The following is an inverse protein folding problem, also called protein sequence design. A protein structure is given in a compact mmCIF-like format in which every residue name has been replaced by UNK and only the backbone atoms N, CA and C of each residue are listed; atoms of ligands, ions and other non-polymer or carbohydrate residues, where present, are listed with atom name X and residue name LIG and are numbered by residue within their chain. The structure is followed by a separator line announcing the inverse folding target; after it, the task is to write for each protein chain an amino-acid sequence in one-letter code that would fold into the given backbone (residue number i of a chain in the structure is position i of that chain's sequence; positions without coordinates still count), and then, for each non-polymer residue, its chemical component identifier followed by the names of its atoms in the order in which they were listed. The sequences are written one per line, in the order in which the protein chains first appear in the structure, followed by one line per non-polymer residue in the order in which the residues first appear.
data_IF_396793041198
#
_entry.id   IF_396793041198
#
_cell.length_a   1.000
_cell.length_b   1.000
_cell.length_c   1.000
_cell.angle_alpha   90.00
_cell.angle_beta   90.00
_cell.angle_gamma   90.00
#
_symmetry.space_group_name_H-M   'P 1'
#
loop_
_entity.id
_entity.type
_entity.pdbx_description
1 polymer ?
#
# COMPACT_ATOMS: atom_id res chain seq x y z
N UNK A 1 -6.00 -37.21 115.77
CA UNK A 1 -4.95 -36.35 115.82
C UNK A 1 -4.90 -35.77 114.07
N UNK A 2 -5.41 -34.91 113.82
CA UNK A 2 -5.62 -34.07 112.57
C UNK A 2 -4.73 -33.42 112.09
N UNK A 3 -3.54 -33.86 110.91
CA UNK A 3 -2.05 -32.99 110.89
C UNK A 3 -2.69 -32.15 109.89
N UNK A 4 -2.40 -31.19 110.45
CA UNK A 4 -2.35 -30.07 109.11
C UNK A 4 -1.57 -29.94 108.29
N UNK A 5 -2.24 -30.19 106.96
CA UNK A 5 -1.68 -30.18 105.51
C UNK A 5 -1.10 -29.12 105.18
N UNK A 6 -0.77 -27.48 105.89
CA UNK A 6 0.28 -26.40 106.08
C UNK A 6 0.48 -26.01 107.12
N UNK A 7 1.93 -25.40 106.67
CA UNK A 7 2.39 -24.72 107.83
C UNK A 7 1.69 -23.22 107.86
N UNK A 8 1.56 -21.93 108.79
CA UNK A 8 0.98 -20.47 108.63
C UNK A 8 1.34 -19.83 107.55
N UNK A 9 2.91 -20.12 107.18
CA UNK A 9 3.38 -19.63 106.28
C UNK A 9 3.13 -19.50 104.95
N UNK A 10 2.91 -21.05 104.65
CA UNK A 10 2.36 -21.34 103.02
C UNK A 10 0.79 -21.43 102.77
N UNK A 11 -0.04 -21.19 104.07
CA UNK A 11 -1.39 -20.71 103.94
C UNK A 11 -1.53 -18.99 103.33
N UNK A 12 -0.35 -18.23 103.82
CA UNK A 12 -0.44 -16.92 103.67
C UNK A 12 0.19 -16.74 102.38
N UNK A 13 1.22 -17.34 101.73
CA UNK A 13 1.44 -17.90 100.09
C UNK A 13 0.31 -17.67 99.07
N UNK A 14 0.20 -19.13 99.77
CA UNK A 14 -1.43 -19.45 99.09
C UNK A 14 -3.06 -18.45 99.27
N UNK A 15 -2.80 -17.63 99.96
CA UNK A 15 -3.92 -16.44 100.19
C UNK A 15 -3.88 -15.47 99.23
N UNK A 16 -2.32 -15.15 99.09
CA UNK A 16 -1.82 -14.04 98.23
C UNK A 16 -2.15 -14.69 96.25
N UNK A 17 -1.30 -16.02 96.16
CA UNK A 17 -1.37 -16.33 94.83
C UNK A 17 -3.15 -16.62 94.60
N UNK A 18 -4.04 -17.29 95.17
CA UNK A 18 -5.15 -17.09 95.01
C UNK A 18 -5.91 -15.72 94.84
N UNK A 19 -5.77 -14.98 95.48
CA UNK A 19 -6.55 -13.64 95.52
C UNK A 19 -6.37 -12.97 94.35
N UNK A 20 -4.88 -12.80 93.80
CA UNK A 20 -4.39 -12.49 92.33
C UNK A 20 -5.40 -13.30 91.23
N UNK A 21 -4.94 -14.63 91.64
CA UNK A 21 -5.62 -15.59 90.46
C UNK A 21 -7.06 -15.03 90.18
N UNK A 22 -8.11 -14.70 91.39
CA UNK A 22 -9.40 -14.61 91.62
C UNK A 22 -9.85 -12.89 91.17
N UNK A 23 -8.34 -11.87 91.24
CA UNK A 23 -9.04 -10.79 90.22
C UNK A 23 -8.56 -10.80 88.76
N UNK A 24 -7.51 -11.74 88.26
CA UNK A 24 -6.97 -11.70 86.83
C UNK A 24 -8.47 -12.69 86.35
N UNK A 25 -9.20 -13.34 87.11
CA UNK A 25 -10.05 -14.13 86.59
C UNK A 25 -11.43 -13.15 86.61
N UNK A 26 -11.66 -12.63 87.64
CA UNK A 26 -12.49 -11.20 87.32
C UNK A 26 -12.88 -10.52 85.99
N UNK A 27 -11.05 -10.03 86.08
CA UNK A 27 -10.60 -9.46 84.98
C UNK A 27 -11.13 -10.03 83.71
N UNK A 28 -10.70 -11.25 83.19
CA UNK A 28 -11.34 -11.54 82.37
C UNK A 28 -12.47 -11.81 81.61
N UNK A 29 -13.76 -12.30 83.23
CA UNK A 29 -15.13 -12.34 82.96
C UNK A 29 -15.31 -10.51 83.15
N UNK A 30 -15.04 -9.49 83.15
CA UNK A 30 -15.31 -8.20 82.81
C UNK A 30 -15.07 -7.33 81.61
N UNK A 31 -14.24 -8.38 81.06
CA UNK A 31 -13.92 -7.98 79.68
C UNK A 31 -14.82 -8.81 78.73
N UNK A 32 -14.83 -9.87 79.23
CA UNK A 32 -16.10 -10.54 78.86
C UNK A 32 -17.87 -9.89 78.94
N UNK A 33 -17.73 -9.52 79.80
CA UNK A 33 -19.53 -8.88 80.40
C UNK A 33 -19.66 -7.81 79.44
N UNK A 34 -18.35 -6.75 79.66
CA UNK A 34 -18.27 -5.44 78.76
C UNK A 34 -18.94 -5.63 77.22
N UNK A 35 -18.26 -6.43 76.94
CA UNK A 35 -18.40 -6.78 74.93
C UNK A 35 -19.73 -7.22 75.25
N UNK A 36 -20.35 -7.89 76.15
CA UNK A 36 -21.61 -9.05 75.66
C UNK A 36 -22.97 -8.35 76.39
N UNK A 37 -23.16 -7.59 76.99
CA UNK A 37 -24.16 -7.01 77.18
C UNK A 37 -25.00 -6.14 76.42
N UNK A 38 -26.15 -7.26 76.22
CA UNK A 38 -27.55 -7.52 75.71
C UNK A 38 -28.45 -6.29 76.52
N UNK A 39 -28.37 -5.24 75.87
CA UNK A 39 -29.88 -4.36 76.41
C UNK A 39 -31.07 -5.07 76.88
N UNK A 40 -31.54 -4.97 77.78
CA UNK A 40 -32.20 -4.56 78.58
C UNK A 40 -32.26 -4.20 79.92
N UNK A 41 -33.16 -2.93 79.51
CA UNK A 41 -33.16 -1.88 80.66
C UNK A 41 -34.64 -2.57 81.46
N UNK A 42 -34.58 -3.04 82.32
CA UNK A 42 -36.16 -2.67 82.68
C UNK A 42 -36.17 -1.44 84.15
N UNK A 43 -36.46 -0.48 84.38
CA UNK A 43 -36.81 0.38 85.16
C UNK A 43 -37.91 -0.05 85.91
N UNK A 44 -38.06 -0.37 86.80
CA UNK A 44 -39.11 -0.92 87.91
C UNK A 44 -39.00 -0.03 89.83
N UNK A 45 -39.39 1.36 89.40
CA UNK A 45 -39.22 1.99 90.64
C UNK A 45 -40.52 1.53 91.13
N UNK A 46 -40.46 1.04 92.58
CA UNK A 46 -41.23 0.40 92.97
C UNK A 46 -41.35 1.39 94.63
N UNK A 47 -42.70 2.16 95.10
CA UNK A 47 -42.67 3.15 96.48
C UNK A 47 -42.26 2.65 97.05
N UNK A 48 -41.66 3.60 98.41
CA UNK A 48 -41.62 3.65 99.56
C UNK A 48 -42.06 4.49 100.71
N UNK A 49 -42.99 4.32 100.94
CA UNK A 49 -44.12 5.33 101.93
C UNK A 49 -44.41 4.24 102.51
N UNK A 50 -43.47 3.36 104.03
CA UNK A 50 -44.36 2.83 105.21
C UNK A 50 -42.87 2.37 105.92
N UNK A 51 -42.04 3.43 106.19
CA UNK A 51 -40.29 2.48 107.09
C UNK A 51 -40.27 3.50 108.02
N UNK A 52 -40.72 3.91 108.90
CA UNK A 52 -40.53 5.03 109.90
C UNK A 52 -40.45 4.60 111.30
N UNK A 53 -41.06 3.15 111.13
CA UNK A 53 -41.15 2.12 111.66
C UNK A 53 -40.54 0.69 111.79
N UNK A 54 -40.06 0.40 110.45
CA UNK A 54 -39.20 -0.29 109.59
C UNK A 54 -37.80 0.55 109.68
N UNK A 55 -37.47 1.54 109.87
CA UNK A 55 -36.19 2.45 109.93
C UNK A 55 -36.05 2.38 111.37
N UNK A 56 -36.54 2.48 112.64
CA UNK A 56 -36.27 2.28 113.93
C UNK A 56 -35.79 0.57 113.90
N UNK A 57 -36.59 -0.20 113.89
CA UNK A 57 -36.53 -1.81 113.94
C UNK A 57 -34.97 -2.23 112.82
N UNK A 58 -35.27 -1.77 111.42
CA UNK A 58 -33.67 -1.64 110.67
C UNK A 58 -32.45 -0.99 111.54
N UNK A 59 -32.54 0.11 112.32
CA UNK A 59 -31.67 0.77 113.12
C UNK A 59 -31.13 -0.37 114.47
N UNK A 60 -32.35 -1.07 114.89
CA UNK A 60 -32.00 -1.81 115.71
C UNK A 60 -31.21 -3.33 115.47
N UNK A 61 -31.94 -3.89 113.88
CA UNK A 61 -31.27 -4.53 113.86
C UNK A 61 -29.53 -4.43 113.05
N UNK A 62 -29.82 -3.08 112.00
CA UNK A 62 -28.47 -2.35 111.46
C UNK A 62 -27.38 -2.50 112.74
N UNK A 63 -27.61 -1.94 113.98
CA UNK A 63 -27.23 -2.03 115.39
C UNK A 63 -26.30 -3.46 115.70
N UNK A 64 -27.48 -4.41 115.87
CA UNK A 64 -27.09 -5.07 116.33
C UNK A 64 -26.53 -6.18 115.32
N UNK A 65 -26.83 -6.20 113.82
CA UNK A 65 -25.77 -6.76 112.48
C UNK A 65 -24.14 -6.13 112.59
N UNK A 66 -24.07 -4.43 112.92
CA UNK A 66 -23.38 -3.85 113.39
C UNK A 66 -21.99 -4.66 114.70
N UNK A 67 -23.26 -5.06 115.45
CA UNK A 67 -22.52 -5.49 116.85
C UNK A 67 -22.04 -6.82 116.29
N UNK A 68 -22.90 -7.86 115.14
CA UNK A 68 -22.78 -8.98 114.88
C UNK A 68 -21.40 -8.83 113.93
N UNK A 69 -21.25 -7.58 112.50
CA UNK A 69 -20.12 -7.58 111.98
C UNK A 69 -18.97 -7.50 112.68
N UNK A 70 -18.95 -6.49 113.72
CA UNK A 70 -18.29 -6.03 114.66
C UNK A 70 -17.05 -7.33 115.09
N UNK A 71 -18.52 -8.20 115.89
CA UNK A 71 -17.85 -9.09 116.18
C UNK A 71 -17.34 -10.64 115.60
N UNK A 72 -17.90 -10.21 113.76
CA UNK A 72 -17.27 -10.65 112.83
C UNK A 72 -15.92 -10.59 111.89
N UNK A 73 -15.51 -9.60 112.37
CA UNK A 73 -14.60 -8.76 111.75
C UNK A 73 -13.33 -9.11 112.90
N UNK A 74 -13.59 -9.24 113.99
CA UNK A 74 -12.73 -9.51 115.39
C UNK A 74 -13.00 -10.94 115.34
N UNK A 75 -11.46 -12.06 115.26
CA UNK A 75 -11.25 -13.31 115.26
C UNK A 75 -12.59 -13.47 116.36
N UNK A 76 -13.40 -13.97 116.06
CA UNK A 76 -14.42 -14.36 117.61
C UNK A 76 -15.01 -15.80 116.66
N UNK A 77 -14.75 -16.99 117.83
CA UNK A 77 -15.55 -18.48 117.32
C UNK A 77 -17.09 -18.16 118.66
N UNK A 78 -17.93 -19.04 118.04
CA UNK A 78 -19.10 -19.43 118.67
C UNK A 78 -19.20 -20.43 119.45
N UNK A 79 -19.29 -20.32 120.38
CA UNK A 79 -19.17 -21.80 121.65
C UNK A 79 -20.72 -22.07 121.41
N UNK A 80 -21.06 -23.53 121.65
CA UNK A 80 -22.34 -23.88 122.07
C UNK A 80 -23.57 -23.69 122.71
N UNK A 81 -22.68 -22.87 123.65
CA UNK A 81 -23.38 -21.73 125.45
C UNK A 81 -23.92 -20.60 124.62
N UNK A 82 -23.38 -20.18 123.63
CA UNK A 82 -24.08 -18.74 122.83
C UNK A 82 -22.96 -17.91 123.44
N UNK A 83 -21.91 -18.01 123.86
CA UNK A 83 -20.54 -17.44 124.02
C UNK A 83 -19.19 -16.98 123.41
N UNK A 84 -18.91 -15.98 122.57
CA UNK A 84 -17.46 -15.66 122.19
C UNK A 84 -16.67 -15.58 122.20
N UNK A 85 -15.72 -16.54 122.10
CA UNK A 85 -13.87 -16.72 122.38
C UNK A 85 -13.15 -15.77 121.24
N UNK A 86 -12.09 -15.24 121.17
CA UNK A 86 -11.84 -14.86 120.96
C UNK A 86 -10.41 -15.78 120.51
N UNK A 87 -10.42 -15.86 118.84
CA UNK A 87 -9.63 -16.90 118.51
C UNK A 87 -8.49 -16.57 118.21
N UNK A 88 -7.15 -17.72 119.05
CA UNK A 88 -5.96 -17.54 118.22
C UNK A 88 -5.27 -17.25 117.33
N UNK A 89 -4.27 -16.42 116.85
CA UNK A 89 -3.77 -16.36 116.00
C UNK A 89 -3.54 -17.26 114.74
N UNK A 90 -3.23 -18.22 115.12
CA UNK A 90 -3.02 -19.57 114.06
C UNK A 90 -4.80 -20.02 113.55
N UNK A 91 -5.50 -19.93 114.79
CA UNK A 91 -6.87 -20.21 114.40
C UNK A 91 -7.92 -19.47 113.63
N UNK A 92 -7.54 -17.94 113.81
CA UNK A 92 -7.85 -16.48 112.83
C UNK A 92 -7.36 -17.15 111.24
N UNK A 93 -6.03 -17.08 111.26
CA UNK A 93 -5.12 -17.53 110.15
C UNK A 93 -6.22 -18.93 109.41
N UNK A 94 -6.52 -19.53 109.86
CA UNK A 94 -7.22 -20.55 109.81
C UNK A 94 -8.23 -20.62 108.98
N UNK A 95 -9.39 -19.74 109.49
CA UNK A 95 -10.27 -19.45 109.29
C UNK A 95 -10.45 -18.40 108.03
N UNK A 96 -9.47 -17.41 107.99
CA UNK A 96 -9.30 -16.66 106.94
C UNK A 96 -9.06 -17.04 105.68
N UNK A 97 -7.86 -18.18 105.97
CA UNK A 97 -7.95 -19.40 104.91
C UNK A 97 -8.94 -20.24 104.08
N UNK A 98 -9.72 -20.59 105.14
CA UNK A 98 -10.76 -21.36 104.68
C UNK A 98 -11.72 -20.44 104.03
N UNK A 99 -11.72 -19.37 104.83
CA UNK A 99 -12.78 -18.68 103.67
C UNK A 99 -12.52 -18.19 102.36
N UNK A 100 -11.37 -17.79 102.47
CA UNK A 100 -10.58 -17.88 100.98
C UNK A 100 -10.65 -18.93 100.34
N UNK A 101 -10.54 -19.91 100.69
CA UNK A 101 -10.35 -21.10 100.02
C UNK A 101 -12.30 -21.40 99.13
N UNK A 102 -13.00 -20.84 100.22
CA UNK A 102 -14.36 -21.22 99.77
C UNK A 102 -14.76 -20.09 98.57
N UNK A 103 -14.50 -19.18 98.87
CA UNK A 103 -14.77 -17.81 98.16
C UNK A 103 -13.86 -18.31 96.68
N UNK A 104 -12.65 -18.44 96.47
CA UNK A 104 -11.57 -19.20 95.03
C UNK A 104 -12.80 -20.23 94.89
N UNK A 105 -12.97 -21.71 95.52
CA UNK A 105 -13.99 -22.64 95.35
C UNK A 105 -15.36 -21.96 94.71
N UNK A 106 -15.60 -21.33 95.19
CA UNK A 106 -16.83 -21.00 94.29
C UNK A 106 -16.88 -19.88 93.34
N UNK A 107 -16.08 -19.28 93.02
CA UNK A 107 -15.14 -18.53 92.33
C UNK A 107 -15.04 -19.14 90.89
N UNK A 108 -14.54 -20.26 91.30
CA UNK A 108 -14.03 -21.33 90.32
C UNK A 108 -15.04 -21.97 89.84
N UNK A 109 -16.10 -23.02 90.81
CA UNK A 109 -17.23 -23.22 90.74
C UNK A 109 -18.24 -22.55 89.38
N UNK A 110 -18.20 -21.38 89.85
CA UNK A 110 -19.19 -19.97 89.29
C UNK A 110 -18.34 -20.40 87.54
N UNK A 111 -17.08 -19.93 87.81
CA UNK A 111 -16.43 -19.92 86.05
C UNK A 111 -16.96 -21.51 85.50
N UNK A 112 -16.50 -22.68 86.03
CA UNK A 112 -16.65 -23.71 85.67
C UNK A 112 -18.18 -23.90 84.72
N UNK A 113 -19.06 -23.52 85.49
CA UNK A 113 -20.49 -23.14 84.98
C UNK A 113 -20.52 -22.34 84.03
N UNK A 114 -19.98 -21.35 84.08
CA UNK A 114 -20.17 -20.34 83.27
C UNK A 114 -19.27 -20.75 81.65
N UNK A 115 -18.39 -21.55 82.03
CA UNK A 115 -17.79 -22.30 80.67
C UNK A 115 -18.38 -23.32 80.28
N UNK A 116 -19.15 -24.27 81.18
CA UNK A 116 -19.95 -25.62 80.55
C UNK A 116 -21.31 -24.58 80.54
N UNK A 117 -21.77 -23.90 80.49
CA UNK A 117 -22.93 -23.20 80.46
C UNK A 117 -23.10 -22.26 78.77
N UNK A 118 -21.96 -21.48 78.68
CA UNK A 118 -21.73 -20.52 77.89
C UNK A 118 -21.07 -20.86 76.61
N UNK A 119 -20.28 -22.11 76.97
CA UNK A 119 -19.28 -22.67 76.13
C UNK A 119 -18.14 -21.63 75.29
N UNK A 120 -17.70 -20.48 76.41
CA UNK A 120 -16.56 -19.24 75.94
C UNK A 120 -15.65 -19.89 74.98
N UNK A 121 -15.11 -20.68 74.85
CA UNK A 121 -13.63 -21.00 74.16
C UNK A 121 -14.41 -21.86 72.40
N UNK A 122 -15.58 -22.17 72.48
CA UNK A 122 -15.97 -22.23 71.44
C UNK A 122 -16.79 -21.12 70.77
N UNK A 123 -17.00 -20.04 71.25
CA UNK A 123 -17.89 -19.18 70.66
C UNK A 123 -16.18 -17.94 70.44
N UNK A 124 -15.52 -18.22 70.80
CA UNK A 124 -13.89 -17.23 70.61
C UNK A 124 -13.43 -18.27 69.04
N UNK A 125 -14.21 -19.26 69.30
CA UNK A 125 -13.14 -20.41 68.02
C UNK A 125 -14.06 -19.95 66.69
N UNK A 126 -15.41 -19.95 67.47
CA UNK A 126 -16.13 -19.59 65.52
C UNK A 126 -16.15 -17.80 65.81
N UNK A 127 -16.23 -17.69 66.39
CA UNK A 127 -15.68 -15.86 66.25
C UNK A 127 -14.56 -15.65 65.50
N UNK A 128 -13.21 -16.53 65.99
CA UNK A 128 -11.97 -16.07 64.65
C UNK A 128 -11.87 -16.80 63.69
N UNK A 129 -12.89 -18.09 63.64
CA UNK A 129 -12.84 -18.72 61.89
C UNK A 129 -13.67 -17.41 61.49
N UNK A 130 -14.64 -17.08 61.96
CA UNK A 130 -15.72 -16.07 61.20
C UNK A 130 -14.40 -15.01 60.67
N UNK A 131 -13.70 -14.21 61.81
CA UNK A 131 -12.80 -13.19 60.92
C UNK A 131 -12.01 -13.48 60.48
N UNK A 132 -11.30 -14.98 60.10
CA UNK A 132 -10.76 -15.22 59.15
C UNK A 132 -10.90 -15.95 57.50
N UNK A 133 -12.79 -16.23 58.13
CA UNK A 133 -13.70 -16.26 56.73
C UNK A 133 -13.61 -14.85 55.89
N UNK A 134 -14.07 -14.15 56.66
CA UNK A 134 -14.05 -12.23 56.19
C UNK A 134 -12.73 -12.02 56.03
N UNK A 135 -11.62 -12.27 56.47
CA UNK A 135 -10.27 -11.86 55.92
C UNK A 135 -9.85 -12.64 54.30
N UNK A 136 -10.24 -14.13 54.51
CA UNK A 136 -10.09 -14.90 53.04
C UNK A 136 -10.87 -14.57 52.19
N UNK A 137 -12.40 -13.79 52.02
CA UNK A 137 -13.27 -12.68 51.34
C UNK A 137 -12.32 -11.54 50.91
N UNK A 138 -11.86 -11.19 52.08
CA UNK A 138 -11.43 -9.92 51.22
C UNK A 138 -10.12 -9.70 50.64
N UNK A 139 -9.46 -10.53 50.90
CA UNK A 139 -7.80 -11.44 50.38
C UNK A 139 -8.24 -11.63 48.61
N UNK A 140 -9.10 -12.28 48.74
CA UNK A 140 -9.75 -12.64 47.50
C UNK A 140 -10.64 -11.28 46.23
N UNK A 141 -11.24 -10.52 47.24
CA UNK A 141 -11.62 -9.51 46.96
C UNK A 141 -10.24 -8.33 46.28
N UNK A 142 -9.61 -8.25 46.99
CA UNK A 142 -8.36 -7.80 46.36
C UNK A 142 -7.42 -8.29 45.04
N UNK A 143 -7.51 -9.79 45.67
CA UNK A 143 -6.63 -10.31 44.30
C UNK A 143 -7.65 -10.38 42.98
N UNK A 144 -8.93 -10.38 43.13
CA UNK A 144 -9.57 -10.08 41.69
C UNK A 144 -9.52 -8.43 41.56
N UNK A 145 -9.53 -7.07 42.24
CA UNK A 145 -9.47 -5.85 42.09
C UNK A 145 -8.37 -5.77 41.28
N UNK A 146 -7.14 -5.91 41.85
CA UNK A 146 -5.97 -5.99 41.33
C UNK A 146 -5.73 -7.08 39.46
N UNK A 147 -6.14 -8.17 39.59
CA UNK A 147 -6.42 -8.56 38.04
C UNK A 147 -6.98 -7.45 37.36
N UNK A 148 -8.41 -7.05 37.71
CA UNK A 148 -9.03 -6.05 36.94
C UNK A 148 -8.26 -5.05 36.91
N UNK A 149 -7.29 -4.33 37.78
CA UNK A 149 -6.79 -3.13 37.89
C UNK A 149 -6.17 -3.53 36.18
N UNK A 150 -5.28 -4.22 36.05
CA UNK A 150 -4.66 -5.07 35.57
C UNK A 150 -4.94 -5.27 33.92
N UNK A 151 -6.13 -5.77 33.70
CA UNK A 151 -6.80 -5.76 32.48
C UNK A 151 -7.27 -4.41 32.13
N UNK A 152 -7.36 -3.32 32.91
CA UNK A 152 -8.17 -1.94 32.82
C UNK A 152 -7.27 -1.36 32.21
N UNK A 153 -6.10 -1.46 32.57
CA UNK A 153 -4.95 -1.14 32.27
C UNK A 153 -3.87 -1.25 30.75
N UNK A 154 -3.63 -2.71 30.39
CA UNK A 154 -4.17 -3.09 29.22
C UNK A 154 -5.04 -2.75 28.19
N UNK A 155 -6.14 -2.87 28.11
CA UNK A 155 -7.43 -2.40 27.81
C UNK A 155 -7.30 -0.65 27.13
N UNK A 156 -6.48 0.09 28.09
CA UNK A 156 -6.09 1.35 28.01
C UNK A 156 -4.71 1.36 26.72
N UNK A 157 -4.11 0.23 26.74
CA UNK A 157 -2.56 0.60 26.11
C UNK A 157 -3.58 0.29 24.75
N UNK A 158 -4.41 -1.19 24.05
CA UNK A 158 -5.36 -1.18 23.42
C UNK A 158 -6.00 -0.24 22.63
N UNK A 159 -6.72 0.44 23.48
CA UNK A 159 -7.66 1.67 22.94
C UNK A 159 -6.27 2.63 22.43
N UNK A 160 -5.22 3.09 22.74
CA UNK A 160 -4.05 3.73 22.54
C UNK A 160 -3.66 3.15 21.09
N UNK A 161 -3.46 2.34 21.35
CA UNK A 161 -2.61 1.40 19.77
C UNK A 161 -3.48 1.51 18.62
N UNK A 162 -4.86 1.07 18.74
CA UNK A 162 -5.95 1.40 18.05
C UNK A 162 -6.15 3.00 17.46
N UNK A 163 -6.54 3.64 18.48
CA UNK A 163 -6.08 5.21 18.14
C UNK A 163 -5.01 5.61 17.34
N UNK A 164 -4.03 5.52 17.53
CA UNK A 164 -2.61 5.77 16.92
C UNK A 164 -2.86 4.70 15.07
N UNK A 165 -3.18 3.65 15.05
CA UNK A 165 -3.18 3.10 13.88
C UNK A 165 -4.06 3.42 13.10
N UNK A 166 -5.34 3.99 13.83
CA UNK A 166 -6.85 4.93 12.96
C UNK A 166 -6.51 6.05 12.28
N UNK A 167 -5.79 7.02 13.20
CA UNK A 167 -5.03 7.72 12.65
C UNK A 167 -3.59 7.90 11.50
N UNK A 168 -2.94 6.35 11.72
CA UNK A 168 -2.11 6.78 11.03
C UNK A 168 -3.10 6.58 9.36
N UNK A 169 -3.59 5.37 9.40
CA UNK A 169 -4.32 5.10 8.00
C UNK A 169 -5.36 6.17 7.57
N UNK A 170 -6.16 7.05 8.68
CA UNK A 170 -6.49 8.08 8.08
C UNK A 170 -5.67 9.21 7.69
N UNK A 171 -4.48 9.92 8.02
CA UNK A 171 -2.91 10.05 6.89
C UNK A 171 -3.03 9.41 5.68
N UNK A 172 -2.70 8.58 5.80
CA UNK A 172 -2.45 7.29 4.54
C UNK A 172 -3.38 8.02 3.57
N UNK A 173 -5.10 7.37 3.76
CA UNK A 173 -6.38 7.51 3.16
C UNK A 173 -6.50 9.05 2.68
N UNK A 174 -5.86 9.79 3.42
CA UNK A 174 -6.32 11.43 3.17
C UNK A 174 -4.98 12.03 1.89
N UNK A 175 -3.97 11.37 2.21
CA UNK A 175 -2.44 11.10 1.33
C UNK A 175 -3.01 10.37 -0.39
N UNK A 176 -3.61 9.23 -0.50
CA UNK A 176 -4.10 8.43 -1.55
C UNK A 176 -5.06 9.26 -2.25
N UNK A 177 -6.37 9.53 -1.44
CA UNK A 177 -7.25 10.36 -2.08
C UNK A 177 -6.83 11.79 -2.69
N UNK A 178 -5.85 12.64 -2.16
CA UNK A 178 -4.99 13.93 -2.44
C UNK A 178 -4.67 13.67 -3.67
N UNK A 179 -3.65 12.81 -3.88
CA UNK A 179 -2.70 12.04 -5.21
C UNK A 179 -3.66 11.59 -6.44
N UNK A 180 -4.48 10.60 -5.99
CA UNK A 180 -5.59 10.52 -7.36
C UNK A 180 -6.42 11.52 -7.46
N UNK A 181 -6.48 12.15 -6.41
CA UNK A 181 -7.11 13.72 -7.34
C UNK A 181 -6.72 14.59 -8.23
N UNK A 182 -5.57 14.30 -7.87
CA UNK A 182 -4.69 15.20 -8.99
C UNK A 182 -3.71 14.51 -10.00
N UNK A 183 -4.02 12.94 -9.96
CA UNK A 183 -3.87 12.38 -11.35
C UNK A 183 -4.98 12.35 -11.99
N UNK A 184 -6.09 12.42 -11.33
CA UNK A 184 -7.67 12.02 -12.24
C UNK A 184 -7.55 13.49 -12.49
N UNK A 185 -7.08 14.39 -12.05
CA UNK A 185 -6.92 16.25 -12.88
C UNK A 185 -6.44 16.24 -13.97
N UNK A 186 -4.75 15.84 -14.11
CA UNK A 186 -4.00 15.69 -15.00
C UNK A 186 -4.15 14.74 -16.05
N UNK A 187 -5.07 13.90 -15.84
CA UNK A 187 -5.81 12.90 -17.04
C UNK A 187 -6.90 13.72 -17.47
N UNK A 188 -7.36 14.75 -16.71
CA UNK A 188 -8.44 15.61 -17.52
C UNK A 188 -8.43 16.56 -18.27
N UNK A 189 -6.66 16.99 -18.14
CA UNK A 189 -6.18 18.15 -18.73
C UNK A 189 -5.26 17.47 -19.94
N UNK A 190 -4.97 16.66 -19.73
CA UNK A 190 -4.06 15.60 -21.37
C UNK A 190 -5.24 15.17 -21.95
N UNK A 191 -6.72 14.91 -21.44
CA UNK A 191 -7.39 14.61 -22.27
C UNK A 191 -7.69 15.90 -23.07
N UNK A 192 -8.57 17.02 -22.80
CA UNK A 192 -8.73 18.32 -22.93
C UNK A 192 -7.54 18.85 -24.56
N UNK A 193 -6.41 18.62 -23.99
CA UNK A 193 -5.07 18.78 -24.75
C UNK A 193 -4.97 18.18 -26.43
N UNK A 194 -5.30 16.59 -25.80
CA UNK A 194 -5.72 15.69 -27.02
C UNK A 194 -6.05 15.47 -28.20
N UNK A 195 -7.58 16.27 -27.23
CA UNK A 195 -8.83 16.83 -27.84
C UNK A 195 -8.84 17.98 -29.32
N UNK A 196 -7.92 19.06 -28.60
CA UNK A 196 -7.75 20.38 -29.10
C UNK A 196 -6.90 19.94 -30.18
N UNK A 197 -5.82 19.28 -30.06
CA UNK A 197 -4.53 19.27 -31.15
C UNK A 197 -5.38 18.11 -31.72
N UNK A 198 -5.75 16.95 -31.50
CA UNK A 198 -6.28 16.20 -32.72
C UNK A 198 -7.41 17.13 -33.79
N UNK A 199 -8.18 17.79 -32.77
CA UNK A 199 -9.35 18.54 -33.87
C UNK A 199 -8.64 19.66 -34.77
N UNK A 200 -7.50 20.93 -34.50
CA UNK A 200 -6.36 21.48 -35.00
C UNK A 200 -6.25 20.70 -36.34
N UNK A 201 -5.06 19.19 -35.77
CA UNK A 201 -4.63 18.25 -36.82
C UNK A 201 -5.83 18.28 -38.24
N UNK A 202 -7.01 17.64 -37.82
CA UNK A 202 -7.82 17.74 -38.61
C UNK A 202 -8.61 17.95 -39.50
N UNK A 203 -9.03 19.00 -38.84
CA UNK A 203 -9.22 20.90 -39.39
C UNK A 203 -8.09 21.18 -40.37
N UNK A 204 -6.82 21.33 -40.34
CA UNK A 204 -5.91 21.63 -40.81
C UNK A 204 -5.52 20.37 -42.19
N UNK A 205 -5.46 19.46 -41.92
CA UNK A 205 -5.81 18.29 -42.95
C UNK A 205 -6.94 18.61 -44.05
N UNK A 206 -8.01 19.32 -43.55
CA UNK A 206 -8.80 19.19 -44.13
C UNK A 206 -9.07 20.32 -44.87
N UNK A 207 -8.24 21.67 -44.48
CA UNK A 207 -8.58 22.39 -45.85
C UNK A 207 -7.27 22.28 -46.48
N UNK A 208 -6.25 21.86 -45.99
CA UNK A 208 -5.17 21.72 -47.02
C UNK A 208 -5.60 20.62 -48.23
N UNK A 209 -6.27 19.64 -47.95
CA UNK A 209 -7.16 18.69 -48.96
C UNK A 209 -8.45 19.39 -49.68
N UNK A 210 -8.86 20.33 -49.22
CA UNK A 210 -9.90 21.23 -49.38
C UNK A 210 -8.93 22.17 -50.29
N UNK A 211 -8.35 22.98 -50.33
CA UNK A 211 -7.42 24.30 -50.96
C UNK A 211 -6.61 22.97 -52.42
N UNK A 212 -6.66 22.05 -52.43
CA UNK A 212 -5.79 20.82 -53.15
C UNK A 212 -6.86 20.36 -54.28
N UNK A 213 -7.86 20.22 -53.79
CA UNK A 213 -8.92 20.09 -54.24
C UNK A 213 -9.90 21.23 -55.35
N UNK A 214 -9.73 22.35 -54.67
CA UNK A 214 -9.88 23.67 -55.35
C UNK A 214 -9.30 23.97 -56.05
N UNK A 215 -7.91 24.31 -56.23
CA UNK A 215 -6.75 23.97 -57.39
C UNK A 215 -7.20 22.94 -58.64
N UNK A 216 -7.14 21.96 -58.29
CA UNK A 216 -6.86 21.30 -58.92
C UNK A 216 -8.49 21.24 -60.09
N UNK A 217 -9.48 21.90 -59.19
CA UNK A 217 -10.70 22.25 -60.51
C UNK A 217 -10.88 23.03 -61.21
N UNK A 218 -10.18 24.50 -60.45
CA UNK A 218 -9.69 25.51 -60.90
C UNK A 218 -8.50 25.21 -62.90
N UNK A 219 -7.57 24.19 -62.03
CA UNK A 219 -6.52 24.02 -63.24
C UNK A 219 -7.67 23.24 -64.71
N UNK A 220 -8.14 22.53 -64.04
CA UNK A 220 -9.10 21.20 -64.93
C UNK A 220 -10.07 22.51 -65.62
N UNK A 221 -10.90 23.46 -65.18
CA UNK A 221 -11.65 24.81 -65.51
C UNK A 221 -11.01 25.65 -66.61
N UNK A 222 -9.74 25.76 -66.25
CA UNK A 222 -9.17 26.42 -66.89
C UNK A 222 -8.86 25.37 -68.45
N UNK A 223 -8.43 24.16 -68.40
CA UNK A 223 -8.12 23.55 -69.10
C UNK A 223 -9.46 23.12 -70.12
N UNK A 224 -10.33 22.98 -69.91
CA UNK A 224 -12.01 23.47 -70.50
C UNK A 224 -12.47 24.42 -71.06
N UNK A 225 -12.15 25.48 -70.62
CA UNK A 225 -12.27 26.68 -71.30
C UNK A 225 -11.06 26.97 -72.40
N UNK A 226 -10.34 26.34 -72.44
CA UNK A 226 -8.92 26.53 -73.21
C UNK A 226 -9.36 25.64 -74.45
N UNK A 227 -9.92 24.77 -74.39
CA UNK A 227 -10.24 23.31 -75.29
C UNK A 227 -11.49 24.11 -75.92
N UNK A 228 -12.41 25.24 -75.13
CA UNK A 228 -13.50 25.48 -75.97
C UNK A 228 -13.12 27.08 -76.77
N UNK A 229 -11.77 27.36 -76.53
CA UNK A 229 -11.71 28.35 -77.11
C UNK A 229 -10.83 27.62 -78.41
N UNK A 230 -10.65 26.89 -78.40
CA UNK A 230 -9.84 25.91 -79.66
C UNK A 230 -11.04 25.08 -80.42
N UNK A 231 -11.95 24.97 -80.09
CA UNK A 231 -13.19 24.32 -80.36
C UNK A 231 -13.51 25.14 -81.13
N UNK A 232 -13.87 26.54 -81.01
CA UNK A 232 -14.77 27.91 -81.12
C UNK A 232 -13.69 28.80 -82.60
N UNK A 233 -12.60 28.62 -82.46
CA UNK A 233 -11.47 29.22 -83.70
C UNK A 233 -11.18 28.35 -84.61
N UNK A 234 -11.11 26.90 -84.49
CA UNK A 234 -11.30 25.74 -85.37
C UNK A 234 -12.76 25.72 -86.14
N UNK A 235 -13.99 25.70 -85.63
CA UNK A 235 -15.28 26.13 -86.19
C UNK A 235 -15.14 27.29 -87.20
N UNK A 236 -14.86 28.65 -86.76
CA UNK A 236 -14.32 29.51 -87.30
C UNK A 236 -13.72 29.61 -88.52
N UNK A 237 -12.47 28.80 -88.30
CA UNK A 237 -11.51 28.44 -89.56
C UNK A 237 -12.02 27.92 -90.91
N UNK A 238 -13.04 26.68 -89.93
CA UNK A 238 -13.71 25.85 -91.17
C UNK A 238 -14.56 26.11 -91.51
N UNK A 239 -15.63 27.69 -90.72
CA UNK A 239 -16.14 28.43 -91.72
C UNK A 239 -16.07 28.92 -92.94
N UNK A 240 -15.06 29.64 -92.50
CA UNK A 240 -13.89 30.88 -93.15
C UNK A 240 -13.52 30.08 -94.93
N UNK A 241 -12.97 29.18 -94.16
CA UNK A 241 -12.50 27.86 -95.16
C UNK A 241 -13.51 27.36 -96.49
N UNK A 242 -14.57 27.21 -95.61
CA UNK A 242 -15.40 26.60 -96.47
C UNK A 242 -16.42 27.53 -97.27
N UNK A 243 -16.55 28.74 -96.96
CA UNK A 243 -17.03 30.05 -97.49
C UNK A 243 -16.22 30.51 -98.54
N UNK A 244 -15.15 30.21 -98.34
CA UNK A 244 -13.39 30.44 -99.26
C UNK A 244 -14.41 29.47 -100.41
N UNK A 245 -14.15 28.15 -100.09
CA UNK A 245 -14.02 27.17 -101.17
C UNK A 245 -15.08 27.26 -101.99
N UNK A 246 -16.30 27.25 -101.64
CA UNK A 246 -17.38 27.39 -102.11
C UNK A 246 -17.47 28.47 -103.27
N UNK A 247 -16.92 30.04 -102.45
CA UNK A 247 -17.09 31.28 -103.79
C UNK A 247 -15.84 31.08 -104.71
N UNK A 248 -14.86 30.13 -103.94
CA UNK A 248 -13.58 29.62 -105.49
C UNK A 248 -14.22 28.71 -106.40
N UNK A 249 -14.96 27.76 -106.35
CA UNK A 249 -15.65 26.61 -106.60
C UNK A 249 -17.15 27.33 -107.65
N UNK A 250 -17.61 28.59 -107.16
CA UNK A 250 -18.33 29.13 -108.20
C UNK A 250 -17.59 29.78 -109.06
N UNK A 251 -16.46 30.60 -108.92
CA UNK A 251 -15.96 31.09 -109.67
C UNK A 251 -15.16 29.94 -110.64
N UNK A 252 -14.72 28.83 -109.97
CA UNK A 252 -14.04 27.58 -111.02
C UNK A 252 -15.24 27.49 -111.93
N UNK A 253 -16.46 27.29 -111.36
CA UNK A 253 -17.85 26.97 -112.61
C UNK A 253 -18.13 27.68 -113.34
N UNK A 254 -17.75 29.02 -113.21
CA UNK A 254 -17.95 29.88 -114.40
C UNK A 254 -17.03 30.14 -115.25
N UNK A 255 -15.71 30.18 -115.17
CA UNK A 255 -14.49 29.96 -115.84
C UNK A 255 -14.58 28.61 -116.66
N UNK A 256 -15.53 27.79 -116.47
CA UNK A 256 -15.07 26.38 -117.10
C UNK A 256 -16.26 26.40 -118.12
N UNK A 257 -17.51 27.10 -117.88
CA UNK A 257 -18.15 27.34 -118.90
C UNK A 257 -18.06 28.57 -120.11
N UNK A 258 -16.84 29.07 -119.77
CA UNK A 258 -16.13 29.85 -120.85
C UNK A 258 -14.68 29.14 -122.00
N UNK A 259 -14.62 27.70 -121.29
CA UNK A 259 -13.63 27.22 -121.80
C UNK A 259 -13.87 26.73 -123.11
N UNK A 260 -13.42 26.67 -124.69
CA UNK A 260 -14.47 25.83 -125.24
C UNK A 260 -13.81 24.44 -125.46
N UNK A 261 -14.75 24.06 -125.63
CA UNK A 261 -14.56 22.13 -125.83
C UNK A 261 -13.47 22.07 -127.09
N UNK A 262 -12.48 22.09 -127.04
CA UNK A 262 -11.33 21.51 -127.67
C UNK A 262 -10.29 21.39 -127.08
N UNK A 263 -10.25 20.14 -127.57
CA UNK A 263 -9.04 18.40 -127.42
C UNK A 263 -8.22 19.00 -126.94
N UNK A 264 -7.95 19.18 -125.85
CA UNK A 264 -7.32 18.92 -124.32
C UNK A 264 -6.84 17.18 -124.43
N UNK A 265 -8.12 16.18 -124.35
CA UNK A 265 -7.73 14.63 -123.50
C UNK A 265 -6.51 14.32 -124.20
N UNK A 266 -6.01 14.10 -125.41
CA UNK A 266 -4.98 13.90 -126.03
C UNK A 266 -3.37 14.78 -124.94
N UNK A 267 -3.33 15.64 -124.81
CA UNK A 267 -2.01 16.22 -123.93
C UNK A 267 -2.02 15.63 -122.39
N UNK A 268 -2.97 15.49 -122.37
CA UNK A 268 -3.36 15.09 -120.76
C UNK A 268 -2.68 13.64 -120.57
N UNK A 269 -3.76 12.72 -121.18
CA UNK A 269 -3.44 11.13 -121.27
C UNK A 269 -1.67 11.08 -121.69
N UNK A 270 -0.52 11.73 -122.37
CA UNK A 270 0.38 11.56 -122.26
C UNK A 270 1.36 11.97 -121.03
N UNK A 271 0.91 13.30 -120.26
CA UNK A 271 1.33 14.15 -119.27
C UNK A 271 1.10 12.81 -117.49
N UNK A 272 0.00 12.07 -118.05
CA UNK A 272 -0.22 11.57 -116.83
C UNK A 272 0.54 10.28 -116.72
N UNK A 273 0.88 9.87 -117.97
CA UNK A 273 1.61 8.12 -118.69
C UNK A 273 3.41 8.70 -118.10
N UNK A 274 3.80 9.81 -118.38
CA UNK A 274 4.80 10.18 -117.70
C UNK A 274 4.93 10.63 -115.86
N UNK A 275 4.05 11.32 -115.85
CA UNK A 275 3.94 11.13 -114.37
C UNK A 275 3.84 9.83 -113.89
N UNK A 276 3.11 9.13 -114.44
CA UNK A 276 3.35 7.19 -113.62
C UNK A 276 4.15 6.70 -113.84
N UNK A 277 5.14 6.83 -114.92
CA UNK A 277 6.23 6.49 -114.73
C UNK A 277 7.35 7.13 -114.13
N UNK A 278 7.22 8.39 -113.99
CA UNK A 278 8.38 9.07 -112.84
C UNK A 278 7.84 8.52 -111.18
N UNK A 279 6.70 8.36 -110.95
CA UNK A 279 6.45 7.87 -109.68
C UNK A 279 6.71 6.52 -109.56
N UNK A 280 6.45 5.61 -110.68
CA UNK A 280 7.33 4.00 -110.34
C UNK A 280 8.53 4.18 -109.88
N UNK A 281 9.32 5.17 -111.03
CA UNK A 281 10.89 5.12 -110.13
C UNK A 281 10.77 5.78 -109.18
N UNK A 282 10.59 6.85 -108.59
CA UNK A 282 10.69 7.28 -107.35
C UNK A 282 10.30 6.21 -106.17
N UNK A 283 9.12 5.56 -106.37
CA UNK A 283 8.82 4.14 -105.89
C UNK A 283 10.07 3.14 -105.35
N UNK A 284 10.37 2.80 -106.41
CA UNK A 284 11.84 2.13 -106.64
C UNK A 284 12.82 2.83 -106.08
N UNK A 285 13.31 3.76 -105.95
CA UNK A 285 14.15 4.68 -105.12
C UNK A 285 13.65 4.88 -103.53
N UNK A 286 12.50 4.99 -103.55
CA UNK A 286 12.22 5.26 -101.41
C UNK A 286 12.34 3.60 -101.03
N UNK A 287 12.65 2.60 -102.01
CA UNK A 287 12.42 0.79 -101.22
C UNK A 287 14.08 0.92 -101.23
N UNK A 288 14.54 1.33 -102.40
CA UNK A 288 16.10 1.12 -102.23
C UNK A 288 17.12 2.37 -100.92
N UNK A 289 16.12 3.19 -100.40
CA UNK A 289 16.74 4.25 -99.71
C UNK A 289 16.38 3.43 -97.71
N UNK A 290 15.33 2.97 -98.24
CA UNK A 290 14.95 2.52 -96.74
C UNK A 290 15.45 1.18 -96.68
N UNK A 291 15.67 0.40 -97.32
CA UNK A 291 17.09 -0.49 -97.21
C UNK A 291 18.53 0.10 -97.02
N UNK A 292 19.05 0.67 -97.47
CA UNK A 292 20.47 1.81 -97.01
C UNK A 292 20.27 1.92 -96.16
N UNK A 293 18.94 2.62 -95.25
CA UNK A 293 18.91 3.35 -94.07
C UNK A 293 18.75 2.06 -92.57
N UNK A 294 18.17 0.52 -93.07
CA UNK A 294 18.34 -0.34 -92.38
C UNK A 294 19.56 -0.60 -92.07
N UNK A 295 20.06 -0.80 -93.15
CA UNK A 295 21.57 -1.31 -93.25
C UNK A 295 22.76 -0.38 -92.13
N UNK A 296 22.53 1.12 -92.42
CA UNK A 296 22.98 1.64 -91.61
C UNK A 296 22.67 1.91 -90.03
N UNK A 297 21.43 1.68 -89.81
CA UNK A 297 20.55 1.82 -88.58
C UNK A 297 21.04 0.41 -88.26
N UNK A 298 21.78 -0.62 -88.45
CA UNK A 298 21.84 -1.94 -88.01
C UNK A 298 23.62 -1.78 -87.53
N UNK A 299 24.46 -0.60 -88.77
CA UNK A 299 25.96 -1.03 -87.99
C UNK A 299 25.90 0.16 -87.16
N UNK A 300 25.28 1.36 -86.77
CA UNK A 300 24.79 2.01 -85.37
C UNK A 300 25.06 0.99 -84.66
N UNK A 301 23.40 -0.04 -84.25
CA UNK A 301 23.81 -0.59 -83.28
C UNK A 301 24.78 -1.18 -83.00
N UNK A 302 25.31 -1.76 -83.96
CA UNK A 302 26.38 -2.89 -83.35
C UNK A 302 27.77 -2.15 -82.61
N UNK A 303 28.16 -0.50 -83.34
CA UNK A 303 29.07 -0.04 -83.39
C UNK A 303 28.43 0.28 -81.63
N UNK A 304 27.22 0.77 -81.29
CA UNK A 304 26.69 0.97 -79.71
C UNK A 304 27.38 -0.23 -78.75
N UNK A 305 26.54 -1.45 -79.18
CA UNK A 305 27.26 -2.70 -78.50
C UNK A 305 28.08 -2.46 -78.44
N UNK A 306 29.20 -2.64 -79.47
CA UNK A 306 30.73 -2.69 -79.10
C UNK A 306 31.17 -1.74 -77.66
N UNK A 307 30.97 -0.26 -77.71
CA UNK A 307 31.23 0.62 -77.42
C UNK A 307 30.51 0.09 -75.54
N UNK A 308 29.61 0.03 -75.33
CA UNK A 308 28.72 -0.46 -74.58
C UNK A 308 29.69 -1.43 -73.60
N UNK A 309 30.14 -2.42 -74.28
CA UNK A 309 30.59 -3.45 -73.52
C UNK A 309 32.22 -2.95 -73.40
N UNK A 310 33.47 -2.28 -74.36
CA UNK A 310 34.27 -1.58 -73.77
C UNK A 310 34.05 -1.09 -72.36
N UNK A 311 32.97 -0.36 -72.50
CA UNK A 311 32.80 0.67 -71.19
C UNK A 311 32.84 -0.21 -69.90
N UNK A 312 32.08 -1.42 -70.20
CA UNK A 312 31.38 -2.28 -68.85
C UNK A 312 32.90 -3.52 -68.43
N UNK A 313 33.87 -3.46 -69.46
CA UNK A 313 35.14 -4.22 -69.30
C UNK A 313 35.96 -2.85 -68.58
N UNK A 314 36.16 -1.87 -69.29
CA UNK A 314 36.60 -0.78 -67.99
C UNK A 314 36.16 -0.12 -67.31
N UNK A 315 35.08 -0.92 -66.46
CA UNK A 315 34.25 -0.60 -65.27
C UNK A 315 34.64 -1.89 -64.18
N UNK A 316 34.92 -2.86 -65.33
CA UNK A 316 34.87 -4.46 -64.01
C UNK A 316 36.47 -3.52 -63.77
N UNK A 317 37.57 -3.43 -64.34
CA UNK A 317 38.84 -3.22 -64.16
C UNK A 317 39.35 -2.54 -63.62
N UNK A 318 38.70 -1.36 -63.71
CA UNK A 318 38.36 -0.31 -62.46
C UNK A 318 38.20 -0.98 -60.93
N UNK A 319 37.26 -1.74 -60.93
CA UNK A 319 36.43 -2.28 -59.80
C UNK A 319 37.42 -3.38 -58.99
N UNK A 320 38.56 -3.64 -59.85
CA UNK A 320 39.23 -4.71 -59.21
C UNK A 320 40.62 -4.46 -59.02
N UNK A 321 41.15 -3.22 -60.02
CA UNK A 321 41.87 -2.22 -59.28
C UNK A 321 41.45 -1.57 -58.02
N UNK A 322 40.39 -1.09 -57.73
CA UNK A 322 39.96 -0.77 -56.00
C UNK A 322 40.48 -1.66 -55.69
N UNK A 323 39.91 -2.91 -55.49
CA UNK A 323 39.82 -4.01 -54.72
C UNK A 323 41.64 -4.68 -54.22
N UNK A 324 41.59 -4.76 -55.45
CA UNK A 324 43.62 -4.69 -55.04
C UNK A 324 43.97 -3.84 -54.27
N UNK A 325 43.83 -2.71 -54.49
CA UNK A 325 44.12 -1.64 -53.83
C UNK A 325 43.80 -1.62 -52.46
N UNK A 326 42.59 -1.78 -52.02
CA UNK A 326 42.20 -1.74 -50.55
C UNK A 326 43.21 -3.01 -50.30
N UNK A 327 42.79 -4.20 -50.43
CA UNK A 327 43.47 -5.58 -50.25
C UNK A 327 45.09 -5.16 -49.68
N UNK A 328 46.00 -4.32 -50.68
CA UNK A 328 46.97 -4.08 -50.48
C UNK A 328 47.08 -2.96 -49.30
N UNK A 329 46.42 -1.77 -49.36
CA UNK A 329 46.21 -1.18 -48.13
C UNK A 329 46.11 -1.94 -46.68
N UNK A 330 45.03 -2.67 -46.83
CA UNK A 330 44.22 -3.79 -45.52
C UNK A 330 46.03 -4.08 -45.30
N UNK A 331 46.58 -4.94 -46.06
CA UNK A 331 47.97 -6.01 -45.67
C UNK A 331 48.96 -4.95 -45.30
N UNK A 332 49.08 -3.61 -45.94
CA UNK A 332 50.43 -2.64 -45.51
C UNK A 332 49.88 -2.41 -43.64
N UNK A 333 48.75 -1.97 -43.61
CA UNK A 333 47.98 -1.78 -42.38
C UNK A 333 48.29 -2.93 -41.25
N UNK A 334 48.16 -3.94 -41.64
CA UNK A 334 47.94 -5.15 -40.60
C UNK A 334 49.88 -5.09 -40.68
N UNK A 335 50.77 -5.66 -41.61
CA UNK A 335 52.31 -5.29 -41.51
C UNK A 335 52.31 -4.53 -40.74
N UNK A 336 51.99 -3.36 -40.44
CA UNK A 336 52.26 -2.08 -39.89
C UNK A 336 52.33 -2.50 -38.18
N UNK A 337 51.03 -2.77 -38.01
CA UNK A 337 50.12 -3.06 -36.69
C UNK A 337 50.97 -4.51 -35.94
N UNK A 338 50.88 -5.54 -36.96
CA UNK A 338 51.27 -6.71 -36.50
C UNK A 338 53.06 -7.15 -36.16
N UNK A 339 53.68 -5.98 -36.72
CA UNK A 339 55.36 -6.12 -36.84
C UNK A 339 55.86 -7.04 -37.65
N UNK A 340 55.07 -6.90 -39.04
CA UNK A 340 55.69 -8.05 -39.48
C UNK A 340 56.87 -8.14 -40.33
N UNK A 341 58.28 -8.33 -40.21
CA UNK A 341 59.35 -7.75 -41.23
C UNK A 341 59.52 -8.19 -42.72
N UNK A 342 59.04 -7.31 -43.35
CA UNK A 342 59.09 -7.30 -44.93
C UNK A 342 60.49 -7.88 -45.70
N UNK A 343 60.82 -8.86 -45.83
CA UNK A 343 61.99 -9.09 -46.35
C UNK A 343 62.09 -8.54 -47.81
N UNK A 344 63.50 -7.44 -47.54
CA UNK A 344 64.05 -6.34 -48.60
C UNK A 344 64.09 -7.43 -49.99
N UNK A 345 63.64 -6.43 -51.39
CA UNK A 345 64.10 -7.15 -52.36
C UNK A 345 65.52 -6.78 -53.15
N UNK A 346 66.57 -7.18 -53.34
CA UNK A 346 67.48 -6.96 -54.21
C UNK A 346 66.73 -6.06 -55.82
N UNK A 347 67.53 -4.76 -55.87
CA UNK A 347 67.34 -3.86 -57.25
C UNK A 347 68.10 -4.73 -58.12
N UNK A 348 66.81 -4.94 -59.35
CA UNK A 348 67.60 -5.62 -60.46
C UNK A 348 67.04 -5.12 -62.07
N UNK A 349 67.92 -4.84 -62.65
CA UNK A 349 68.03 -4.15 -64.28
C UNK A 349 66.94 -4.17 -64.99
N UNK A 350 66.72 -2.99 -65.73
CA UNK A 350 66.01 -2.84 -67.25
C UNK A 350 66.39 -3.46 -68.43
N UNK A 351 65.01 -4.24 -69.61
CA UNK A 351 65.18 -4.93 -70.31
C UNK A 351 63.67 -4.04 -70.80
N UNK A 352 63.56 -2.92 -72.34
CA UNK A 352 64.04 -3.05 -73.64
C UNK A 352 63.25 -4.03 -74.57
N UNK A 353 62.29 -3.19 -75.10
CA UNK A 353 61.98 -3.27 -76.99
C UNK A 353 61.67 -4.75 -77.43
N UNK A 354 60.50 -4.79 -77.42
CA UNK A 354 60.49 -5.82 -79.31
C UNK A 354 58.68 -5.27 -79.78
N UNK A 355 57.79 -5.12 -80.70
CA UNK A 355 58.51 -4.58 -81.90
C UNK A 355 56.80 -4.68 -82.91
N UNK A 356 57.17 -4.13 -83.62
CA UNK A 356 55.75 -3.95 -84.73
C UNK A 356 55.72 -4.73 -85.78
N UNK A 357 54.97 -5.42 -86.25
CA UNK A 357 54.87 -5.92 -87.50
C UNK A 357 53.16 -5.77 -88.26
N UNK A 358 53.30 -5.21 -89.41
CA UNK A 358 52.44 -4.96 -90.09
C UNK A 358 52.80 -6.17 -91.49
N UNK A 359 51.17 -6.38 -91.77
CA UNK A 359 51.15 -7.12 -92.97
C UNK A 359 49.87 -6.87 -94.04
N UNK A 360 50.52 -6.61 -94.86
CA UNK A 360 48.76 -6.30 -95.85
C UNK A 360 48.60 -7.50 -96.40
N UNK A 361 47.49 -7.85 -96.91
CA UNK A 361 46.73 -8.28 -98.15
C UNK A 361 45.49 -7.35 -98.47
N UNK A 362 44.89 -7.30 -99.75
CA UNK A 362 44.24 -7.41 -100.44
C UNK A 362 44.27 -7.81 -102.08
N UNK A 363 43.41 -8.47 -102.64
CA UNK A 363 41.78 -8.29 -103.01
C UNK A 363 40.93 -9.42 -103.25
N UNK A 364 39.97 -9.68 -103.41
CA UNK A 364 39.07 -10.53 -104.32
C UNK A 364 37.57 -10.39 -104.13
N UNK A 365 37.31 -10.11 -105.71
CA UNK A 365 36.21 -9.47 -106.00
C UNK A 365 35.47 -10.93 -106.16
N UNK A 366 33.85 -11.38 -106.69
CA UNK A 366 33.10 -12.30 -107.31
C UNK A 366 31.80 -11.93 -106.66
N UNK A 367 30.77 -11.47 -108.00
CA UNK A 367 29.47 -12.31 -108.15
C UNK A 367 28.90 -12.22 -106.70
N UNK A 368 27.42 -11.46 -106.59
CA UNK A 368 26.30 -11.39 -107.98
C UNK A 368 26.15 -10.02 -107.14
#
# INVERSE_FOLDING_TARGET
MTQSLFTPSECLALLAVFSDACKEVELLSNIGKHNFTSQNRSSGCAQTNQDTLLTELNKIFFQTLLRYEKSRREDYLELPDGTFRKLNEHESIKVKYLQIVSRVASTLRNLLIELDESGTFTTLEKYNNQEQSELDKLATFVGSAAEKEQELARLQEDVQALQMDIQKESVEFAATLRNLKHEFQEVREMAKMVLQYKSKEYTTALHEKMAAKTGNLRELTDKVERVKAVIAQSTRVSEETNCWLYSDITKKVMLSELIPQNDLPLKVSQRLEQIRKQLEDHKALHVKLQEDYETCDNILRVDQREKDAIRLREEYTKRVIMSVIQIQSWWRTMVAVRGIRLRRKRKGKKSAKYKKTTEEDKPTETAT
#
